data_IF_182941645127
#
_entry.id   IF_182941645127
#
_cell.length_a   1.000
_cell.length_b   1.000
_cell.length_c   1.000
_cell.angle_alpha   90.00
_cell.angle_beta   90.00
_cell.angle_gamma   90.00
#
_symmetry.space_group_name_H-M   'P 1'
#
loop_
_entity.id
_entity.type
_entity.pdbx_description
1 polymer ?
#
# COMPACT_ATOMS: atom_id res chain seq x y z
N UNK A 1 -3.67 -28.18 11.28
CA UNK A 1 -4.55 -28.12 10.04
C UNK A 1 -3.99 -26.74 9.57
N UNK A 2 -4.19 -26.92 8.16
CA UNK A 2 -4.21 -26.23 7.12
C UNK A 2 -5.59 -25.40 7.36
N UNK A 3 -5.63 -23.99 7.75
CA UNK A 3 -6.91 -23.09 7.94
C UNK A 3 -7.13 -23.30 6.50
N UNK A 4 -8.71 -23.87 6.47
CA UNK A 4 -9.49 -23.44 5.34
C UNK A 4 -10.54 -22.62 5.10
N UNK A 5 -10.02 -21.64 4.54
CA UNK A 5 -11.09 -20.66 4.28
C UNK A 5 -12.09 -20.61 3.09
N UNK A 6 -13.55 -20.25 3.12
CA UNK A 6 -14.52 -20.32 2.09
C UNK A 6 -14.07 -18.64 1.07
N UNK A 7 -13.89 -19.03 0.29
CA UNK A 7 -13.44 -17.66 -0.69
C UNK A 7 -14.58 -16.74 -0.74
N UNK A 8 -14.65 -15.61 -0.79
CA UNK A 8 -15.68 -14.54 -0.60
C UNK A 8 -16.73 -14.81 0.66
N UNK A 9 -16.24 -15.20 1.93
CA UNK A 9 -17.05 -14.90 2.77
C UNK A 9 -16.31 -14.30 4.20
N UNK A 10 -16.82 -13.86 5.30
CA UNK A 10 -16.46 -13.24 6.28
C UNK A 10 -14.84 -14.03 6.89
N UNK A 11 -14.97 -15.50 6.70
CA UNK A 11 -13.85 -16.13 6.96
C UNK A 11 -12.77 -15.70 6.23
N UNK A 12 -12.83 -15.52 4.53
CA UNK A 12 -11.73 -14.84 3.63
C UNK A 12 -10.54 -13.97 4.35
N UNK A 13 -9.18 -13.78 4.69
CA UNK A 13 -8.62 -12.93 4.65
C UNK A 13 -8.25 -11.97 4.57
N UNK A 14 -8.82 -11.71 2.75
CA UNK A 14 -8.79 -10.74 2.06
C UNK A 14 -10.06 -9.71 2.60
N UNK A 15 -11.02 -10.23 2.14
CA UNK A 15 -11.93 -9.85 2.51
C UNK A 15 -12.37 -9.45 4.25
N UNK A 16 -11.23 -9.56 5.38
CA UNK A 16 -11.04 -9.20 6.26
C UNK A 16 -10.35 -7.99 6.25
N UNK A 17 -9.05 -7.81 5.32
CA UNK A 17 -8.46 -7.42 5.42
C UNK A 17 -9.37 -5.88 4.67
N UNK A 18 -9.97 -6.10 3.60
CA UNK A 18 -10.85 -4.94 2.85
C UNK A 18 -11.53 -4.44 3.55
N UNK A 19 -12.46 -4.99 4.98
CA UNK A 19 -13.30 -4.61 5.88
C UNK A 19 -12.72 -3.46 6.73
N UNK A 20 -11.56 -3.67 7.13
CA UNK A 20 -10.73 -2.98 7.88
C UNK A 20 -10.59 -1.60 7.34
N UNK A 21 -10.27 -1.82 5.98
CA UNK A 21 -9.99 -0.75 4.74
C UNK A 21 -11.12 0.57 5.07
N UNK A 22 -12.45 -0.58 4.52
CA UNK A 22 -13.58 0.36 4.92
C UNK A 22 -14.44 1.06 5.73
N UNK A 23 -13.67 0.39 7.30
CA UNK A 23 -13.67 1.10 8.87
C UNK A 23 -12.76 2.09 8.74
N UNK A 24 -11.53 2.16 8.15
CA UNK A 24 -10.67 3.13 8.22
C UNK A 24 -11.42 4.39 7.37
N UNK A 25 -12.08 4.24 6.32
CA UNK A 25 -12.85 5.32 5.56
C UNK A 25 -14.08 6.02 5.57
N UNK A 26 -14.68 4.87 6.25
CA UNK A 26 -16.15 5.80 6.97
C UNK A 26 -15.85 6.34 8.06
N UNK A 27 -14.80 6.15 8.98
CA UNK A 27 -13.77 6.86 9.94
C UNK A 27 -13.85 8.33 9.73
N UNK A 28 -12.91 8.16 8.53
CA UNK A 28 -12.64 9.29 7.78
C UNK A 28 -13.86 10.08 7.55
N UNK A 29 -14.44 9.77 6.28
CA UNK A 29 -15.65 10.64 6.51
C UNK A 29 -16.87 10.80 7.34
N UNK A 30 -17.03 10.23 8.26
CA UNK A 30 -18.20 10.54 9.17
C UNK A 30 -17.50 11.55 9.89
N UNK A 31 -15.71 11.50 10.16
CA UNK A 31 -15.12 12.57 10.75
C UNK A 31 -15.50 14.09 9.94
N UNK A 32 -15.18 13.77 9.00
CA UNK A 32 -15.01 15.23 8.30
C UNK A 32 -16.68 15.98 7.71
N UNK A 33 -17.36 14.66 8.26
CA UNK A 33 -18.95 14.96 7.86
C UNK A 33 -19.36 15.90 8.83
N UNK A 34 -18.67 15.67 9.75
CA UNK A 34 -18.94 15.72 11.68
C UNK A 34 -18.60 17.67 12.06
N UNK A 35 -17.25 17.87 11.07
CA UNK A 35 -16.76 19.10 10.92
C UNK A 35 -17.12 20.23 10.75
N UNK A 36 -18.42 19.83 10.03
CA UNK A 36 -18.76 21.00 8.97
C UNK A 36 -19.12 22.05 9.54
N UNK A 37 -19.65 22.08 10.70
CA UNK A 37 -20.08 22.99 12.08
C UNK A 37 -18.65 23.50 13.16
N UNK A 38 -18.35 22.98 12.75
CA UNK A 38 -16.60 23.48 13.54
C UNK A 38 -15.93 24.41 13.19
N UNK A 39 -15.15 24.95 14.06
CA UNK A 39 -14.07 26.02 13.76
C UNK A 39 -13.39 25.55 12.53
N UNK A 40 -13.17 27.25 11.65
CA UNK A 40 -11.88 26.43 10.52
C UNK A 40 -10.82 26.01 11.07
N UNK A 41 -10.35 26.17 12.24
CA UNK A 41 -8.62 25.63 12.63
C UNK A 41 -9.11 23.60 12.98
N UNK A 42 -10.31 23.48 13.41
CA UNK A 42 -11.09 22.33 13.43
C UNK A 42 -10.23 21.59 12.54
N UNK A 43 -11.13 22.13 11.31
CA UNK A 43 -11.24 21.34 10.12
C UNK A 43 -9.91 21.26 9.54
N UNK A 44 -8.64 22.24 9.69
CA UNK A 44 -7.36 22.41 9.17
C UNK A 44 -6.66 21.73 9.67
N UNK A 45 -6.77 21.62 11.21
CA UNK A 45 -6.26 20.09 11.99
C UNK A 45 -6.29 18.96 11.60
N UNK A 46 -7.94 18.16 10.87
CA UNK A 46 -8.15 17.19 10.83
C UNK A 46 -7.52 16.81 9.32
N UNK A 47 -7.43 18.10 8.56
CA UNK A 47 -7.32 17.69 7.25
C UNK A 47 -5.40 17.51 7.14
N UNK A 48 -5.26 18.45 7.49
CA UNK A 48 -3.25 18.63 8.02
C UNK A 48 -2.80 17.49 8.38
N UNK A 49 -3.49 16.79 9.32
CA UNK A 49 -3.05 15.86 10.36
C UNK A 49 -3.56 13.91 9.73
N UNK A 50 -4.64 14.07 10.28
CA UNK A 50 -5.32 12.50 10.29
C UNK A 50 -5.68 12.77 8.25
N UNK A 51 -6.20 13.17 7.72
CA UNK A 51 -6.82 13.03 6.05
C UNK A 51 -4.82 12.61 5.29
N UNK A 52 -4.15 13.83 5.67
CA UNK A 52 -2.54 13.73 5.06
C UNK A 52 -2.08 12.48 5.46
N UNK A 53 -1.87 12.35 6.99
CA UNK A 53 -1.39 10.90 6.99
C UNK A 53 -2.04 9.57 6.43
N UNK A 54 -3.12 9.80 6.56
CA UNK A 54 -4.08 8.55 5.42
C UNK A 54 -3.40 8.10 4.21
N UNK A 55 -3.75 9.51 3.58
CA UNK A 55 -3.22 9.75 1.74
C UNK A 55 -1.61 9.24 1.46
N UNK A 56 -0.53 9.59 2.56
CA UNK A 56 0.45 9.16 2.45
C UNK A 56 0.70 7.48 3.27
N UNK A 57 0.25 7.06 4.03
CA UNK A 57 0.18 5.65 4.33
C UNK A 57 -0.66 4.46 3.34
N UNK A 58 -1.30 5.24 2.93
CA UNK A 58 -2.25 4.14 1.70
C UNK A 58 -1.26 4.54 0.07
N UNK A 59 -0.58 5.79 0.19
CA UNK A 59 0.19 5.24 -0.92
C UNK A 59 1.51 4.72 -0.72
N UNK A 60 2.13 4.47 0.48
CA UNK A 60 2.99 3.49 0.65
C UNK A 60 2.57 1.71 0.65
N UNK A 61 1.80 1.92 1.75
CA UNK A 61 1.28 0.43 2.02
C UNK A 61 0.46 -0.31 0.69
N UNK A 62 -0.07 0.77 0.23
CA UNK A 62 -1.48 -0.14 -0.88
C UNK A 62 -1.23 0.38 -2.13
N UNK A 63 -0.26 1.62 -2.61
CA UNK A 63 -0.46 2.22 -3.83
C UNK A 63 0.99 1.72 -4.44
N UNK A 64 2.34 1.66 -3.44
CA UNK A 64 3.13 1.15 -4.14
C UNK A 64 3.74 -0.44 -4.65
N UNK A 65 2.71 -1.28 -3.61
CA UNK A 65 2.80 -2.47 -4.36
C UNK A 65 1.83 -2.54 -5.60
N UNK A 66 0.75 -1.89 -6.33
CA UNK A 66 0.00 -1.86 -7.11
C UNK A 66 0.69 -1.01 -8.65
N UNK A 67 1.56 -0.45 -7.87
CA UNK A 67 2.27 0.58 -9.10
C UNK A 67 3.24 0.06 -10.16
N UNK A 68 3.44 -1.21 -9.65
CA UNK A 68 4.52 -1.90 -10.36
C UNK A 68 4.09 -3.29 -11.09
N UNK A 69 2.44 -3.46 -11.35
CA UNK A 69 1.45 -4.28 -11.98
C UNK A 69 1.25 -3.77 -13.35
N UNK A 70 1.02 -4.28 -14.56
CA UNK A 70 0.24 -3.72 -15.53
C UNK A 70 -0.62 -3.61 -15.55
N UNK A 71 -1.75 -4.24 -14.75
CA UNK A 71 -3.13 -4.67 -14.68
C UNK A 71 -3.15 -3.06 -13.70
N UNK A 72 -2.60 -2.81 -12.46
CA UNK A 72 -2.92 -1.84 -11.44
C UNK A 72 -2.33 -0.58 -11.96
N UNK A 73 -1.09 -0.40 -12.51
CA UNK A 73 -0.50 0.54 -12.50
C UNK A 73 -0.88 1.82 -13.36
N UNK A 74 -1.89 2.51 -14.26
CA UNK A 74 -2.79 3.13 -14.81
C UNK A 74 -3.73 3.60 -13.26
N UNK A 75 -4.46 2.62 -13.05
CA UNK A 75 -5.40 2.65 -12.21
C UNK A 75 -4.53 3.62 -10.54
N UNK A 76 -3.35 3.10 -10.28
CA UNK A 76 -2.66 3.77 -9.38
C UNK A 76 -2.50 5.59 -9.64
N UNK A 77 -1.60 5.94 -10.79
CA UNK A 77 -1.30 6.52 -11.01
C UNK A 77 -2.31 7.76 -11.16
N UNK A 78 -3.90 7.28 -11.74
CA UNK A 78 -4.84 8.11 -11.61
C UNK A 78 -5.28 8.59 -9.99
N UNK A 79 -5.09 7.32 -9.05
CA UNK A 79 -5.33 7.71 -8.01
C UNK A 79 -4.53 8.36 -6.84
N UNK A 80 -3.21 8.18 -7.43
CA UNK A 80 -2.12 9.58 -6.93
C UNK A 80 -2.04 10.54 -7.40
N UNK A 81 -2.80 11.20 -8.52
CA UNK A 81 -3.01 12.73 -9.30
C UNK A 81 -4.62 12.80 -8.28
N UNK A 82 -5.80 12.21 -7.72
CA UNK A 82 -6.47 12.07 -7.11
C UNK A 82 -6.06 12.62 -5.46
N UNK A 83 -5.34 11.70 -4.81
CA UNK A 83 -4.76 11.80 -3.78
C UNK A 83 -3.80 13.43 -4.07
N UNK A 84 -3.32 14.03 -4.54
CA UNK A 84 -2.47 15.47 -5.08
C UNK A 84 -3.53 16.01 -5.20
N UNK A 85 -4.74 15.88 -5.63
CA UNK A 85 -5.65 17.00 -5.63
C UNK A 85 -6.18 17.28 -4.36
N UNK A 86 -6.64 16.20 -3.09
CA UNK A 86 -6.84 16.64 -1.95
C UNK A 86 -5.92 17.32 -1.44
N UNK A 87 -4.65 17.19 -1.29
CA UNK A 87 -3.39 17.51 -1.05
C UNK A 87 -3.33 18.99 -1.49
N UNK A 88 -3.70 19.17 -2.31
CA UNK A 88 -3.55 20.68 -2.78
C UNK A 88 -4.98 21.64 -2.56
N UNK A 89 -5.62 20.88 -1.93
CA UNK A 89 -6.98 21.92 -1.36
C UNK A 89 -6.45 21.91 -0.26
N UNK A 90 -5.93 20.83 0.81
CA UNK A 90 -5.66 20.89 2.15
C UNK A 90 -4.84 22.48 2.53
N UNK A 91 -3.55 22.35 1.27
CA UNK A 91 -2.40 23.04 1.16
C UNK A 91 -3.44 24.74 1.23
N UNK A 92 -4.70 25.10 0.79
CA UNK A 92 -4.71 26.32 0.27
C UNK A 92 -6.22 26.67 1.45
N UNK A 93 -6.75 26.46 2.04
CA UNK A 93 -7.30 26.37 2.70
C UNK A 93 -7.33 27.78 3.47
N UNK A 94 -8.35 28.39 3.64
CA UNK A 94 -8.18 30.05 4.33
C UNK A 94 -8.86 29.39 5.81
N UNK A 95 -8.34 29.96 6.79
CA UNK A 95 -8.35 29.58 7.98
C UNK A 95 -9.59 30.87 8.12
N UNK A 96 -9.50 31.84 7.23
CA UNK A 96 -11.11 32.75 7.31
C UNK A 96 -12.22 32.38 6.85
N UNK A 97 -12.43 31.27 6.35
CA UNK A 97 -13.75 30.73 5.34
C UNK A 97 -14.68 29.79 6.03
N UNK A 98 -15.60 29.45 5.12
CA UNK A 98 -16.52 28.51 5.57
C UNK A 98 -16.07 27.11 5.88
N UNK A 99 -15.96 26.64 6.95
CA UNK A 99 -15.64 25.05 7.53
C UNK A 99 -16.39 24.10 6.66
N UNK A 100 -17.76 24.76 6.59
CA UNK A 100 -18.38 23.47 5.68
C UNK A 100 -18.66 23.69 4.42
N UNK A 101 -18.48 24.90 3.61
CA UNK A 101 -17.95 24.95 2.27
C UNK A 101 -16.88 24.27 2.21
N UNK A 102 -15.49 24.13 3.11
CA UNK A 102 -14.81 23.53 2.92
C UNK A 102 -14.21 22.30 3.04
N UNK A 103 -15.16 21.47 3.75
CA UNK A 103 -15.45 20.18 4.06
C UNK A 103 -15.95 19.39 3.34
N UNK A 104 -17.24 19.73 2.40
CA UNK A 104 -17.57 19.56 1.36
C UNK A 104 -16.75 19.06 0.52
N UNK A 105 -16.02 20.73 0.28
CA UNK A 105 -15.28 20.35 -1.27
C UNK A 105 -14.28 19.55 -1.50
N UNK A 106 -13.33 18.73 0.14
CA UNK A 106 -12.76 17.92 0.16
C UNK A 106 -13.21 16.54 0.39
N UNK A 107 -14.53 16.84 0.63
CA UNK A 107 -15.16 15.17 1.41
C UNK A 107 -16.15 14.91 -0.45
N UNK A 108 -16.05 15.89 -1.03
CA UNK A 108 -16.43 15.61 -2.85
C UNK A 108 -15.64 14.71 -3.28
N UNK A 109 -14.08 14.86 -3.45
CA UNK A 109 -12.75 14.67 -4.09
C UNK A 109 -12.67 12.99 -3.36
N UNK A 110 -12.34 13.29 -1.87
CA UNK A 110 -12.36 12.33 -1.01
C UNK A 110 -13.40 11.32 -1.22
N UNK A 111 -14.50 11.64 -1.53
CA UNK A 111 -15.49 10.44 -1.18
C UNK A 111 -14.97 9.54 -2.62
N UNK A 112 -14.88 9.77 -3.45
CA UNK A 112 -14.80 9.56 -5.07
C UNK A 112 -13.45 8.61 -4.64
N UNK A 113 -12.04 8.68 -4.22
CA UNK A 113 -11.08 8.44 -4.05
C UNK A 113 -11.26 7.80 -3.16
N UNK A 114 -11.64 7.41 -2.15
CA UNK A 114 -12.22 5.92 -1.02
C UNK A 114 -13.33 5.22 -1.85
N UNK A 115 -13.84 5.18 -2.83
CA UNK A 115 -14.66 4.22 -3.44
C UNK A 115 -14.04 3.92 -4.15
N UNK A 116 -13.21 4.74 -5.29
CA UNK A 116 -12.36 3.80 -6.26
C UNK A 116 -11.02 2.51 -5.29
N UNK A 117 -10.56 3.27 -4.03
CA UNK A 117 -10.17 2.26 -3.47
C UNK A 117 -10.50 0.74 -3.45
N UNK A 118 -11.90 0.99 -2.18
CA UNK A 118 -12.37 0.25 -1.96
C UNK A 118 -13.12 -0.84 -2.78
N UNK A 119 -13.49 -0.03 -4.06
CA UNK A 119 -14.48 -1.54 -4.81
C UNK A 119 -13.52 -1.60 -6.55
N UNK A 120 -12.16 -1.07 -6.53
CA UNK A 120 -11.03 -1.47 -7.39
C UNK A 120 -9.98 -1.54 -7.14
N UNK A 121 -9.25 -1.30 -6.49
CA UNK A 121 -8.01 -1.25 -5.62
C UNK A 121 -8.05 -2.60 -4.88
N UNK A 122 -8.54 -2.42 -3.60
CA UNK A 122 -8.56 -3.63 -3.30
C UNK A 122 -8.91 -5.01 -3.57
N UNK A 123 -9.90 -5.15 -4.63
CA UNK A 123 -10.23 -6.53 -5.19
C UNK A 123 -8.76 -6.81 -6.11
N UNK A 124 -8.48 -6.14 -6.89
CA UNK A 124 -7.35 -5.89 -7.61
C UNK A 124 -5.65 -6.28 -7.34
N UNK A 125 -5.45 -5.63 -5.91
CA UNK A 125 -4.50 -6.12 -4.84
C UNK A 125 -4.80 -7.19 -4.25
N UNK A 126 -5.51 -7.52 -4.05
CA UNK A 126 -5.96 -9.44 -3.53
C UNK A 126 -6.28 -10.38 -4.66
N UNK A 127 -6.18 -10.29 -6.09
CA UNK A 127 -6.22 -11.21 -6.82
C UNK A 127 -4.30 -10.97 -7.89
N UNK A 128 -3.37 -9.85 -7.20
CA UNK A 128 -2.46 -9.29 -7.64
C UNK A 128 -1.52 -10.54 -7.06
N UNK A 129 -0.75 -11.04 -7.85
CA UNK A 129 0.35 -12.44 -8.07
C UNK A 129 1.42 -11.48 -7.13
N UNK A 130 2.06 -12.83 -5.64
CA UNK A 130 3.00 -12.15 -4.96
C UNK A 130 2.47 -11.17 -4.20
N UNK A 131 1.24 -10.48 -3.76
CA UNK A 131 0.84 -9.58 -2.82
C UNK A 131 0.22 -10.16 -1.85
N UNK A 132 -0.20 -9.69 -0.50
CA UNK A 132 -0.62 -10.15 0.46
C UNK A 132 -1.81 -9.03 1.25
N UNK A 133 -2.81 -8.95 0.82
CA UNK A 133 -3.65 -7.81 1.22
C UNK A 133 -3.84 -7.67 2.71
N UNK A 134 -3.50 -9.00 3.50
CA UNK A 134 -3.31 -8.35 4.96
C UNK A 134 -2.88 -7.77 5.59
N UNK A 135 -1.20 -8.37 4.86
CA UNK A 135 0.00 -8.02 5.08
C UNK A 135 0.12 -6.37 4.93
N UNK A 136 -0.83 -5.95 3.40
CA UNK A 136 -0.64 -4.76 3.14
C UNK A 136 -1.29 -3.51 3.98
N UNK A 137 -2.35 -4.47 4.31
CA UNK A 137 -3.66 -3.57 5.44
C UNK A 137 -2.90 -3.22 6.96
N UNK A 138 -2.24 -4.42 7.14
CA UNK A 138 -1.25 -4.28 8.20
C UNK A 138 -0.13 -3.49 8.58
N UNK A 139 0.84 -3.18 7.63
CA UNK A 139 1.76 -2.33 7.12
C UNK A 139 0.90 -1.23 7.67
N UNK A 140 -0.65 -0.79 6.28
CA UNK A 140 -1.02 0.67 6.45
C UNK A 140 -1.38 1.12 7.91
N UNK A 141 -2.12 -0.05 8.77
CA UNK A 141 -2.54 0.45 9.89
C UNK A 141 -0.70 0.99 11.03
N UNK A 142 -0.23 0.03 10.54
CA UNK A 142 1.19 0.14 11.34
C UNK A 142 1.28 2.18 11.09
N UNK A 143 1.56 2.26 9.60
CA UNK A 143 1.70 3.36 9.38
C UNK A 143 0.58 4.82 10.12
N UNK A 144 -0.52 4.54 9.95
CA UNK A 144 -1.46 5.03 10.14
C UNK A 144 -1.19 5.34 12.29
N UNK A 145 -0.51 4.31 12.74
CA UNK A 145 -0.73 4.27 14.36
C UNK A 145 0.47 5.65 14.60
N UNK A 146 1.69 5.62 13.90
CA UNK A 146 2.80 6.54 13.23
C UNK A 146 3.90 5.45 13.68
N UNK A 147 3.65 3.81 13.13
CA UNK A 147 4.89 3.79 13.10
C UNK A 147 6.02 3.55 11.97
N UNK A 148 6.57 2.63 11.51
CA UNK A 148 7.22 2.68 10.44
C UNK A 148 7.69 1.19 9.92
N UNK A 149 7.74 1.32 8.35
CA UNK A 149 8.05 -0.14 7.95
C UNK A 149 9.41 -0.52 7.53
N UNK A 150 9.65 -1.51 7.93
CA UNK A 150 11.01 -1.99 8.02
C UNK A 150 11.17 -1.65 6.43
N UNK A 151 12.82 -1.46 6.32
CA UNK A 151 13.58 -1.45 5.16
C UNK A 151 14.90 -2.04 5.28
N UNK A 152 14.69 -3.33 5.23
CA UNK A 152 15.91 -4.21 5.45
C UNK A 152 16.59 -4.21 3.88
N UNK A 153 18.17 -4.16 4.63
CA UNK A 153 19.17 -4.09 3.32
C UNK A 153 19.87 -5.96 2.98
N UNK A 154 18.86 -6.51 3.84
CA UNK A 154 19.41 -8.43 3.40
C UNK A 154 17.62 -8.51 4.09
N UNK A 155 17.11 -9.36 3.30
CA UNK A 155 16.29 -10.68 3.33
C UNK A 155 16.55 -11.68 3.40
N UNK A 156 17.17 -12.55 4.71
CA UNK A 156 17.14 -13.87 4.82
C UNK A 156 15.97 -14.48 4.90
N UNK A 157 15.21 -15.35 3.79
CA UNK A 157 14.20 -16.44 3.79
C UNK A 157 14.31 -17.59 4.57
N UNK A 158 15.20 -18.03 4.67
CA UNK A 158 15.67 -19.34 5.00
C UNK A 158 14.52 -19.61 6.94
N UNK A 159 15.10 -18.49 7.16
CA UNK A 159 14.09 -18.68 8.62
C UNK A 159 12.55 -18.28 8.16
N UNK A 160 11.99 -17.79 7.40
CA UNK A 160 10.86 -17.36 7.09
C UNK A 160 9.93 -18.48 6.98
N UNK A 161 8.49 -18.72 7.27
CA UNK A 161 7.80 -19.80 7.00
C UNK A 161 7.36 -19.64 5.12
N UNK A 162 7.46 -21.10 4.57
CA UNK A 162 7.37 -20.46 3.11
C UNK A 162 6.18 -20.06 2.21
N UNK A 163 4.96 -19.48 3.32
CA UNK A 163 3.97 -18.85 2.34
C UNK A 163 4.27 -17.34 2.83
N UNK A 164 5.05 -17.12 3.75
CA UNK A 164 5.32 -15.81 4.08
C UNK A 164 6.39 -15.14 3.20
N UNK A 165 6.87 -15.94 2.83
CA UNK A 165 8.51 -15.14 1.73
C UNK A 165 8.36 -14.38 1.13
N UNK A 166 7.30 -14.99 0.14
CA UNK A 166 7.17 -13.83 -1.54
C UNK A 166 6.32 -12.98 -0.95
N UNK A 167 5.22 -12.37 -0.27
CA UNK A 167 4.50 -11.27 0.39
C UNK A 167 5.71 -10.29 1.11
N UNK A 168 6.43 -10.79 1.86
CA UNK A 168 7.83 -10.23 2.44
C UNK A 168 8.95 -9.23 1.52
N UNK A 169 8.93 -10.36 0.53
CA UNK A 169 10.03 -9.93 -0.95
C UNK A 169 9.19 -8.64 -1.65
N UNK A 170 8.03 -8.84 -2.13
CA UNK A 170 7.06 -8.48 -2.87
C UNK A 170 6.99 -6.67 -2.36
N UNK A 171 6.66 -6.28 -0.97
CA UNK A 171 6.12 -6.04 -0.08
C UNK A 171 7.45 -4.76 0.19
N UNK A 172 8.81 -5.44 0.47
CA UNK A 172 10.00 -4.62 0.63
C UNK A 172 10.52 -4.37 -1.13
N UNK A 173 10.83 -4.88 -2.17
CA UNK A 173 10.82 -4.60 -3.38
C UNK A 173 9.96 -3.54 -3.44
N UNK A 174 8.22 -3.02 -3.89
CA UNK A 174 7.36 -2.20 -3.97
C UNK A 174 7.92 -0.31 -3.30
N UNK A 175 8.25 -0.75 -2.09
CA UNK A 175 8.96 0.42 -1.34
C UNK A 175 10.04 0.73 -1.86
N UNK A 176 10.97 0.08 -2.73
CA UNK A 176 12.19 0.89 -3.31
C UNK A 176 12.09 1.54 -4.50
N UNK A 177 12.46 3.21 -4.39
CA UNK A 177 13.27 4.09 -5.24
C UNK A 177 14.18 3.61 -6.08
N UNK A 178 14.01 4.12 -7.92
CA UNK A 178 14.76 3.99 -8.52
C UNK A 178 16.25 3.87 -7.78
N UNK A 179 16.83 2.78 -8.64
CA UNK A 179 18.21 2.74 -8.33
C UNK A 179 18.69 1.95 -6.81
N UNK A 180 17.24 1.96 -5.94
CA UNK A 180 17.82 0.76 -4.38
C UNK A 180 17.61 -0.56 -4.75
N UNK A 181 18.15 -0.98 -4.30
CA UNK A 181 18.43 -2.72 -4.10
C UNK A 181 18.27 -3.30 -2.71
N UNK A 182 18.22 -4.70 -2.60
CA UNK A 182 18.08 -5.03 -1.37
C UNK A 182 18.84 -6.78 -1.61
N UNK A 183 19.29 -7.43 -0.49
CA UNK A 183 19.81 -8.67 -1.08
C UNK A 183 19.02 -9.65 -0.60
N UNK A 184 19.00 -10.62 -0.88
CA UNK A 184 17.87 -11.98 -0.49
C UNK A 184 18.42 -13.44 -0.59
N UNK A 185 19.05 -13.61 0.38
CA UNK A 185 19.67 -14.78 1.08
C UNK A 185 18.72 -16.16 1.25
N UNK A 186 18.98 -17.20 0.43
CA UNK A 186 17.97 -18.44 -0.19
C UNK A 186 18.61 -19.51 0.33
N UNK A 187 18.12 -20.41 0.69
CA UNK A 187 19.01 -22.26 0.53
C UNK A 187 18.94 -22.72 -0.78
N UNK A 188 18.34 -22.07 -2.02
CA UNK A 188 18.20 -22.83 -3.57
C UNK A 188 18.23 -21.48 -4.31
N UNK A 189 18.65 -22.14 -5.44
CA UNK A 189 18.30 -20.99 -6.57
C UNK A 189 16.44 -20.47 -6.55
N UNK A 190 16.36 -19.28 -6.43
CA UNK A 190 15.07 -18.60 -6.40
C UNK A 190 14.21 -18.58 -7.63
N UNK A 191 14.39 -19.25 -8.56
CA UNK A 191 14.02 -19.51 -10.42
C UNK A 191 12.38 -19.06 -10.01
N UNK A 192 11.46 -19.74 -9.17
CA UNK A 192 10.59 -19.81 -9.20
C UNK A 192 9.80 -18.29 -8.58
N UNK A 193 10.70 -17.26 -7.85
CA UNK A 193 10.45 -16.07 -7.09
C UNK A 193 10.80 -15.21 -8.33
N UNK A 194 11.80 -15.26 -9.45
CA UNK A 194 12.28 -14.78 -10.35
C UNK A 194 10.64 -14.57 -11.77
N UNK A 195 10.22 -15.67 -11.39
CA UNK A 195 9.34 -15.90 -12.59
C UNK A 195 7.94 -15.25 -12.19
N UNK A 196 7.79 -15.11 -10.89
CA UNK A 196 6.62 -13.89 -10.47
C UNK A 196 7.10 -12.93 -10.72
N UNK A 197 8.05 -11.98 -10.45
CA UNK A 197 8.83 -10.84 -10.40
C UNK A 197 8.60 -10.74 -11.81
N UNK A 198 9.01 -11.44 -13.26
CA UNK A 198 8.75 -11.13 -14.72
C UNK A 198 7.29 -10.70 -14.70
N UNK A 199 6.50 -11.80 -14.17
CA UNK A 199 4.82 -12.04 -14.36
C UNK A 199 4.31 -10.52 -13.83
N UNK A 200 4.87 -10.37 -12.21
CA UNK A 200 3.82 -9.14 -11.53
C UNK A 200 4.58 -7.42 -11.95
N UNK A 201 5.98 -7.51 -12.40
CA UNK A 201 6.93 -6.35 -12.85
C UNK A 201 7.67 -6.63 -13.42
N UNK A 202 6.86 -6.62 -15.23
CA UNK A 202 7.57 -7.32 -16.63
C UNK A 202 8.69 -6.03 -17.18
N UNK A 203 9.96 -6.15 -16.69
CA UNK A 203 10.66 -4.62 -16.80
C UNK A 203 11.34 -4.12 -16.32
N UNK A 204 10.56 -3.78 -15.00
CA UNK A 204 10.92 -3.22 -13.64
C UNK A 204 11.58 -3.65 -12.38
N UNK A 205 12.26 -4.86 -12.66
CA UNK A 205 13.25 -4.96 -11.58
C UNK A 205 14.41 -5.40 -12.39
N UNK A 206 15.36 -5.72 -10.99
CA UNK A 206 16.98 -6.21 -11.71
C UNK A 206 17.10 -7.36 -10.82
N UNK A 207 17.71 -8.21 -11.23
CA UNK A 207 18.05 -9.22 -10.65
C UNK A 207 20.04 -10.06 -10.98
N UNK A 208 20.65 -9.58 -9.71
CA UNK A 208 22.17 -10.40 -9.86
C UNK A 208 22.15 -11.18 -8.74
N UNK A 209 23.14 -12.09 -9.47
CA UNK A 209 23.41 -12.92 -8.46
C UNK A 209 25.19 -12.00 -7.76
N UNK A 210 24.62 -12.67 -6.55
CA UNK A 210 25.92 -12.33 -5.42
C UNK A 210 26.89 -13.27 -5.54
N UNK A 211 26.24 -14.58 -5.10
CA UNK A 211 26.93 -15.44 -4.88
C UNK A 211 25.88 -16.86 -5.36
N UNK A 212 26.22 -17.87 -5.84
CA UNK A 212 25.53 -18.95 -6.70
C UNK A 212 26.00 -19.98 -5.69
N UNK A 213 25.41 -20.77 -4.75
CA UNK A 213 25.17 -22.07 -4.12
C UNK A 213 26.45 -23.21 -4.17
N UNK A 214 26.50 -24.73 -3.77
CA UNK A 214 25.43 -25.12 -3.14
C UNK A 214 25.22 -24.53 -1.74
N UNK A 215 25.96 -23.89 -1.18
CA UNK A 215 25.98 -23.36 0.53
C UNK A 215 24.56 -22.74 0.72
N UNK A 216 24.68 -21.47 0.01
CA UNK A 216 24.08 -20.17 -0.02
C UNK A 216 23.22 -19.75 -1.50
N UNK A 217 22.76 -19.28 -1.49
CA UNK A 217 22.06 -18.53 -2.69
C UNK A 217 21.91 -16.96 -2.56
N UNK A 218 23.03 -16.25 -2.72
CA UNK A 218 22.58 -14.67 -2.62
C UNK A 218 22.91 -13.83 -4.05
N UNK A 219 21.67 -13.19 -4.01
CA UNK A 219 21.37 -12.40 -4.86
C UNK A 219 20.48 -10.79 -4.02
N UNK A 220 21.06 -9.91 -5.49
CA UNK A 220 20.33 -8.51 -5.52
C UNK A 220 19.05 -8.34 -5.94
N UNK A 221 18.14 -7.31 -5.47
CA UNK A 221 17.20 -7.23 -6.47
C UNK A 221 16.78 -5.89 -6.14
N UNK A 222 16.38 -5.22 -7.06
CA UNK A 222 16.51 -3.53 -7.17
C UNK A 222 15.62 -2.92 -8.29
N UNK A 223 15.12 -1.88 -7.95
CA UNK A 223 14.80 -0.86 -8.85
C UNK A 223 16.11 -0.46 -10.27
N UNK A 224 15.95 -0.69 -11.79
CA UNK A 224 16.83 0.52 -12.71
C UNK A 224 16.77 1.61 -12.21
N UNK A 225 17.62 2.20 -12.69
CA UNK A 225 18.09 3.90 -11.84
C UNK A 225 17.14 4.49 -12.91
#
# INVERSE_FOLDING_TARGET
MPDVFIQATETDPAVRAAAVVRHIHDRLRNRLASLADHEPAIVAGFCAGELRRHLAAADEALYAPAAGAPETRLLVRAMRTTAAEIERRIGVLDPSGDPAAFARNIGSVLAVHLTVEETVLLPALAELPGADLGLLVADLQTLLDGGRLERPDVIDVREIPRGQKHPRIFARFSRLAPGESFALVNNHDPKHLRREFEAAHPGAFTWEYEETGPEVWRLRIGRPA
#
